data_IF_311035569801
#
_entry.id   IF_311035569801
#
_cell.length_a   1.000
_cell.length_b   1.000
_cell.length_c   1.000
_cell.angle_alpha   90.00
_cell.angle_beta   90.00
_cell.angle_gamma   90.00
#
_symmetry.space_group_name_H-M   'P 1'
#
loop_
_entity.id
_entity.type
_entity.pdbx_description
1 polymer ?
#
# COMPACT_ATOMS: atom_id res chain seq x y z
N UNK A 1 11.07 31.79 3.91
CA UNK A 1 11.37 31.44 2.61
C UNK A 1 10.65 30.03 1.62
N UNK A 2 9.51 30.13 0.94
CA UNK A 2 8.37 29.67 0.81
C UNK A 2 9.33 29.06 -1.05
N UNK A 3 9.33 27.95 -1.26
CA UNK A 3 9.92 27.63 -2.46
C UNK A 3 9.28 28.21 -3.83
N UNK A 4 10.06 28.75 -4.40
CA UNK A 4 9.35 29.26 -6.18
C UNK A 4 8.64 28.32 -6.29
N UNK A 5 7.78 28.75 -6.83
CA UNK A 5 6.59 27.97 -7.86
C UNK A 5 7.50 27.08 -9.26
N UNK A 6 7.43 25.93 -8.71
CA UNK A 6 8.26 24.98 -9.95
C UNK A 6 7.80 25.10 -11.23
N UNK A 7 8.55 25.21 -12.25
CA UNK A 7 8.10 25.73 -13.80
C UNK A 7 7.41 24.08 -14.30
N UNK A 8 7.36 23.06 -13.41
CA UNK A 8 6.99 22.09 -13.32
C UNK A 8 5.62 21.49 -13.65
N UNK A 9 4.44 21.04 -14.30
CA UNK A 9 3.43 20.69 -14.27
C UNK A 9 3.68 19.71 -12.88
N UNK A 10 1.76 19.68 -12.72
CA UNK A 10 1.49 18.93 -11.27
C UNK A 10 1.79 17.33 -11.28
N UNK A 11 2.56 17.03 -10.28
CA UNK A 11 3.64 15.74 -9.90
C UNK A 11 2.44 14.73 -9.08
N UNK A 12 1.75 13.70 -9.68
CA UNK A 12 0.87 13.07 -8.69
C UNK A 12 1.62 11.59 -8.45
N UNK A 13 1.86 11.53 -6.88
CA UNK A 13 2.21 10.50 -6.99
C UNK A 13 1.08 9.07 -6.63
N UNK A 14 1.35 8.04 -7.88
CA UNK A 14 0.24 6.80 -7.77
C UNK A 14 0.72 6.06 -6.84
N UNK A 15 -0.33 5.97 -5.43
CA UNK A 15 0.14 4.52 -4.68
C UNK A 15 -0.67 3.79 -4.81
N UNK A 16 -0.41 2.47 -5.43
CA UNK A 16 -0.92 0.81 -5.56
C UNK A 16 -0.66 -0.13 -4.91
N UNK A 17 -1.29 -1.05 -4.70
CA UNK A 17 -0.78 -3.06 -4.47
C UNK A 17 -0.89 -3.58 -5.89
N UNK A 18 -0.22 -4.03 -6.12
CA UNK A 18 -0.80 -5.35 -7.07
C UNK A 18 -1.17 -7.05 -7.05
N UNK A 19 -2.21 -7.08 -7.28
CA UNK A 19 -2.32 -8.57 -7.26
C UNK A 19 -1.68 -9.12 -7.86
N UNK A 20 -0.65 -10.04 -7.12
CA UNK A 20 0.40 -11.18 -7.89
C UNK A 20 -0.52 -12.34 -8.45
N UNK A 21 0.21 -12.54 -9.82
CA UNK A 21 -0.20 -13.41 -10.60
C UNK A 21 -0.22 -15.01 -9.58
N UNK A 22 -1.28 -15.75 -10.64
CA UNK A 22 -1.46 -16.55 -9.57
C UNK A 22 -0.23 -17.93 -9.35
N UNK A 23 0.58 -17.62 -10.50
CA UNK A 23 1.73 -18.73 -9.85
C UNK A 23 2.55 -18.21 -9.06
N UNK A 24 2.45 -17.31 -8.79
CA UNK A 24 3.36 -15.79 -7.60
C UNK A 24 2.82 -16.00 -6.23
N UNK A 25 1.30 -16.97 -6.15
CA UNK A 25 0.81 -17.01 -4.79
C UNK A 25 0.90 -18.53 -4.81
N UNK A 26 1.62 -19.40 -5.12
CA UNK A 26 2.31 -20.66 -4.87
C UNK A 26 3.26 -20.69 -4.59
N UNK A 27 4.35 -19.55 -4.56
CA UNK A 27 5.58 -19.50 -4.16
C UNK A 27 5.80 -18.45 -2.70
N UNK A 28 5.75 -19.22 -1.80
CA UNK A 28 5.76 -18.60 -0.70
C UNK A 28 6.99 -17.67 -0.40
N UNK A 29 7.91 -16.97 -1.47
CA UNK A 29 8.97 -16.06 -1.15
C UNK A 29 8.53 -14.79 -1.54
N UNK A 30 7.49 -14.77 -1.99
CA UNK A 30 7.41 -12.81 -2.64
C UNK A 30 6.74 -12.09 -1.52
N UNK A 31 5.97 -12.67 -0.36
CA UNK A 31 5.73 -11.65 0.55
C UNK A 31 5.92 -12.49 1.97
N UNK A 32 6.84 -11.53 3.10
CA UNK A 32 7.17 -11.79 4.22
C UNK A 32 5.77 -11.93 4.60
N UNK A 33 5.68 -13.37 5.57
CA UNK A 33 4.25 -13.68 6.24
C UNK A 33 3.98 -12.22 7.44
N UNK A 34 2.85 -11.54 7.53
CA UNK A 34 2.38 -10.75 8.70
C UNK A 34 3.11 -11.02 10.03
N UNK A 35 3.99 -10.33 10.44
CA UNK A 35 4.60 -11.00 11.96
C UNK A 35 3.46 -10.74 12.85
N UNK A 36 3.34 -12.12 13.38
CA UNK A 36 1.98 -12.79 14.25
C UNK A 36 2.42 -11.50 15.59
N UNK A 37 1.10 -11.35 15.36
CA UNK A 37 0.76 -10.01 16.59
C UNK A 37 1.36 -10.29 17.83
N UNK A 38 1.42 -9.26 19.16
CA UNK A 38 2.42 -9.75 20.03
C UNK A 38 1.48 -9.89 21.46
N UNK A 39 0.28 -10.82 21.01
CA UNK A 39 -0.47 -11.40 21.73
C UNK A 39 -0.77 -12.54 22.69
N UNK A 40 0.58 -12.98 22.24
CA UNK A 40 0.99 -14.55 22.77
C UNK A 40 1.38 -14.93 23.96
N UNK A 41 1.50 -13.97 25.05
CA UNK A 41 2.27 -13.99 26.11
C UNK A 41 1.07 -13.93 27.68
N UNK A 42 0.01 -14.76 27.36
CA UNK A 42 -0.69 -15.07 28.44
C UNK A 42 -0.89 -16.17 28.78
N UNK A 43 -0.67 -16.82 30.00
CA UNK A 43 -1.27 -17.99 29.83
C UNK A 43 -2.07 -17.90 30.83
N UNK A 44 -3.61 -18.56 30.77
CA UNK A 44 -4.50 -19.75 31.47
C UNK A 44 -5.87 -19.44 30.95
N UNK A 45 -6.30 -21.01 30.38
CA UNK A 45 -7.38 -21.74 30.94
C UNK A 45 -8.70 -20.76 29.70
N UNK A 46 -8.93 -22.23 28.93
CA UNK A 46 -10.56 -22.47 28.53
C UNK A 46 -11.11 -21.71 27.22
N UNK A 47 -10.91 -22.18 26.43
CA UNK A 47 -12.27 -22.11 25.27
C UNK A 47 -11.82 -21.38 23.95
N UNK A 48 -12.71 -23.08 22.74
CA UNK A 48 -12.30 -22.35 21.60
C UNK A 48 -10.98 -22.20 20.87
N UNK A 49 -10.40 -23.40 19.98
CA UNK A 49 -9.41 -23.47 19.77
C UNK A 49 -9.94 -22.65 17.97
N UNK A 50 -9.99 -21.40 17.59
CA UNK A 50 -10.03 -21.16 16.11
C UNK A 50 -8.52 -21.04 15.87
N UNK A 51 -8.37 -22.31 15.13
CA UNK A 51 -7.00 -22.59 14.68
C UNK A 51 -7.22 -21.76 13.44
N UNK A 52 -6.70 -20.09 13.38
CA UNK A 52 -6.30 -19.74 11.87
C UNK A 52 -5.62 -20.21 10.60
N UNK A 53 -6.02 -20.20 9.89
CA UNK A 53 -5.46 -20.72 8.85
C UNK A 53 -4.87 -19.69 8.33
N UNK A 54 -3.62 -19.70 8.32
CA UNK A 54 -2.85 -18.91 7.78
C UNK A 54 -2.42 -18.58 6.43
N UNK A 55 -3.67 -19.68 5.80
CA UNK A 55 -3.52 -19.13 4.26
C UNK A 55 -5.17 -18.80 3.98
N UNK A 56 -5.77 -18.39 5.24
CA UNK A 56 -6.90 -17.25 4.38
C UNK A 56 -6.47 -15.57 4.68
N UNK A 57 -5.96 -15.47 5.59
CA UNK A 57 -5.24 -13.74 5.80
C UNK A 57 -4.57 -13.95 4.53
N UNK A 58 -3.52 -14.31 4.07
CA UNK A 58 -2.96 -13.89 2.65
C UNK A 58 -4.41 -13.94 1.79
N UNK A 59 -5.35 -14.76 1.52
CA UNK A 59 -6.26 -14.93 0.09
C UNK A 59 -6.85 -13.65 0.23
N UNK A 60 -7.37 -13.23 1.68
CA UNK A 60 -7.96 -12.23 2.02
C UNK A 60 -7.41 -10.84 1.63
N UNK A 61 -6.19 -10.57 1.70
CA UNK A 61 -5.24 -9.43 1.39
C UNK A 61 -5.37 -9.39 0.02
N UNK A 62 -5.09 -10.27 -0.60
CA UNK A 62 -4.90 -10.31 -2.14
C UNK A 62 -6.25 -10.01 -2.72
N UNK A 63 -7.28 -10.16 -2.48
CA UNK A 63 -8.15 -10.25 -2.71
C UNK A 63 -8.90 -8.69 -3.34
N UNK A 64 -8.68 -7.87 -2.44
CA UNK A 64 -8.70 -6.07 -2.02
C UNK A 64 -7.75 -5.80 -3.34
N UNK A 65 -6.41 -6.40 -3.34
CA UNK A 65 -5.83 -5.85 -4.29
C UNK A 65 -6.17 -5.85 -5.94
N UNK A 66 -5.96 -4.52 -6.60
CA UNK A 66 -6.25 -4.31 -8.26
C UNK A 66 -5.24 -5.34 -8.84
N UNK A 67 -5.33 -5.35 -9.92
CA UNK A 67 -5.20 -6.23 -11.10
C UNK A 67 -3.85 -5.09 -11.95
N UNK A 68 -3.31 -5.45 -12.75
CA UNK A 68 -2.31 -4.26 -13.17
C UNK A 68 -2.84 -3.61 -14.18
N UNK A 69 -4.12 -4.36 -15.09
CA UNK A 69 -4.78 -3.72 -16.11
C UNK A 69 -5.59 -2.40 -15.36
N UNK A 70 -6.06 -2.91 -14.51
CA UNK A 70 -6.99 -1.35 -13.20
C UNK A 70 -5.85 -0.24 -12.94
N UNK A 71 -4.64 -0.87 -12.51
CA UNK A 71 -4.03 0.12 -12.11
C UNK A 71 -3.30 1.11 -13.15
N UNK A 72 -3.16 0.36 -14.59
CA UNK A 72 -2.44 0.80 -15.92
C UNK A 72 -3.94 1.75 -16.56
N UNK A 73 -5.02 1.22 -16.17
CA UNK A 73 -6.23 2.38 -16.47
C UNK A 73 -6.37 3.41 -15.91
N UNK A 74 -6.35 3.26 -14.47
CA UNK A 74 -6.16 4.68 -13.47
C UNK A 74 -4.76 5.34 -13.96
N UNK A 75 -3.54 4.89 -13.62
CA UNK A 75 -2.22 5.89 -14.37
C UNK A 75 -2.58 6.61 -15.56
N UNK A 76 -3.28 6.31 -16.48
CA UNK A 76 -3.54 6.71 -18.03
C UNK A 76 -4.42 7.85 -17.40
N UNK A 77 -5.66 7.49 -16.82
CA UNK A 77 -6.76 8.58 -16.18
C UNK A 77 -6.02 10.08 -15.47
N UNK A 78 -5.16 9.87 -14.76
CA UNK A 78 -4.73 10.55 -14.01
C UNK A 78 -3.32 11.47 -15.03
N UNK A 79 -2.75 10.99 -16.04
CA UNK A 79 -1.83 11.04 -16.32
C UNK A 79 -1.95 12.27 -17.38
N UNK A 80 -4.05 12.71 -17.36
CA UNK A 80 -4.12 13.90 -18.13
C UNK A 80 -4.55 15.00 -17.38
N UNK A 81 -4.35 15.00 -16.16
CA UNK A 81 -4.05 15.99 -14.97
C UNK A 81 -2.65 16.40 -15.01
N UNK A 82 -1.57 15.80 -14.83
CA UNK A 82 -0.18 15.73 -14.46
C UNK A 82 0.82 15.06 -15.11
N UNK A 83 1.73 14.79 -14.21
CA UNK A 83 2.99 13.72 -14.29
C UNK A 83 2.53 12.78 -13.54
N UNK A 84 2.75 11.80 -13.60
CA UNK A 84 2.02 10.18 -12.73
C UNK A 84 3.83 9.45 -12.20
N UNK A 85 3.61 9.38 -10.92
CA UNK A 85 4.81 8.30 -10.00
C UNK A 85 4.37 7.64 -10.10
N UNK A 86 4.34 6.11 -10.02
CA UNK A 86 4.50 4.84 -9.67
C UNK A 86 5.31 4.75 -8.58
N UNK A 87 3.93 4.50 -7.31
CA UNK A 87 4.59 4.25 -5.98
C UNK A 87 4.30 3.12 -5.03
N UNK A 88 4.65 2.05 -5.73
CA UNK A 88 4.32 0.52 -4.86
C UNK A 88 4.39 0.82 -3.56
N UNK A 89 2.96 0.29 -2.62
CA UNK A 89 2.63 0.27 -1.15
C UNK A 89 3.78 -0.95 -1.07
N UNK A 90 5.13 -0.72 -0.91
CA UNK A 90 5.81 -1.97 -0.44
C UNK A 90 6.86 -1.48 0.52
N UNK A 91 7.89 -1.71 1.19
CA UNK A 91 8.38 -1.45 2.34
C UNK A 91 9.54 -0.53 1.87
N UNK A 92 9.61 -0.04 0.77
CA UNK A 92 10.57 0.44 0.10
C UNK A 92 9.31 2.05 -0.16
N UNK A 93 8.48 1.73 -0.22
CA UNK A 93 7.58 3.05 -0.54
C UNK A 93 7.49 4.34 0.71
N UNK A 94 8.37 4.55 1.71
CA UNK A 94 8.63 5.95 2.14
C UNK A 94 9.97 6.59 1.85
N UNK A 95 10.88 5.83 1.60
CA UNK A 95 11.85 6.30 0.47
C UNK A 95 11.23 6.86 -0.86
N UNK A 96 10.64 5.95 -1.83
CA UNK A 96 10.23 6.11 -2.65
C UNK A 96 9.26 7.36 -2.60
N UNK A 97 8.30 7.68 -1.71
CA UNK A 97 7.50 8.81 -1.51
C UNK A 97 8.36 10.42 -1.22
N UNK A 98 9.61 9.89 -0.77
CA UNK A 98 10.40 11.03 -0.92
C UNK A 98 11.21 11.89 -0.94
N UNK A 99 11.71 10.40 -2.35
CA UNK A 99 12.04 10.78 -3.60
C UNK A 99 11.15 11.45 -4.85
N UNK A 100 10.15 10.82 -4.67
CA UNK A 100 9.28 11.31 -5.70
C UNK A 100 8.94 12.45 -5.66
N UNK A 101 8.78 13.41 -4.96
CA UNK A 101 8.30 14.45 -4.43
C UNK A 101 7.24 15.13 -4.69
N UNK A 102 6.13 14.74 -4.55
CA UNK A 102 4.43 14.94 -5.40
C UNK A 102 4.51 15.42 -5.02
N UNK A 103 3.57 16.47 -5.62
CA UNK A 103 2.35 17.34 -5.07
C UNK A 103 1.78 16.90 -4.66
N UNK A 104 0.74 15.91 -4.87
CA UNK A 104 -0.28 15.27 -4.30
C UNK A 104 -0.46 13.43 -4.49
N UNK A 105 -0.62 12.62 -3.48
CA UNK A 105 -0.46 11.17 -3.35
C UNK A 105 -2.50 10.80 -4.06
N UNK A 106 -2.56 10.29 -5.07
CA UNK A 106 -3.71 9.71 -5.25
C UNK A 106 -3.60 7.98 -4.60
N UNK A 107 -3.86 7.51 -3.52
CA UNK A 107 -3.90 6.63 -3.03
C UNK A 107 -5.10 5.07 -3.18
N UNK A 108 -4.86 4.23 -3.97
CA UNK A 108 -5.03 2.77 -4.34
C UNK A 108 -4.98 1.81 -3.78
N UNK A 109 -3.41 1.97 -2.38
CA UNK A 109 -3.34 1.15 -2.02
C UNK A 109 -4.22 0.91 -1.02
N UNK A 110 -4.10 -0.86 -0.82
CA UNK A 110 -4.93 -1.34 0.54
C UNK A 110 -4.18 -1.89 1.54
N UNK A 111 -2.38 -1.84 1.17
CA UNK A 111 -1.45 -2.21 2.20
C UNK A 111 -1.65 -3.10 2.32
N UNK A 112 -0.10 -3.68 2.67
CA UNK A 112 0.41 -5.06 3.32
C UNK A 112 0.16 -5.80 4.66
N UNK A 113 -0.94 -6.24 5.00
CA UNK A 113 -0.97 -7.14 6.45
C UNK A 113 -1.34 -6.14 7.68
N UNK A 114 -1.71 -7.07 8.37
CA UNK A 114 -2.38 -6.28 9.90
C UNK A 114 -3.45 -5.27 9.91
N UNK A 115 -4.06 -5.00 11.14
CA UNK A 115 -5.48 -4.38 11.15
C UNK A 115 -5.51 -2.85 10.91
N UNK A 116 -4.07 -2.34 10.75
CA UNK A 116 -3.61 -0.84 10.01
C UNK A 116 -3.45 -0.81 8.65
N UNK A 117 -2.94 -1.86 7.73
CA UNK A 117 -2.57 -1.79 6.36
C UNK A 117 -3.18 -0.50 5.31
N UNK A 118 -4.28 -0.16 5.68
CA UNK A 118 -4.81 0.93 4.70
C UNK A 118 -4.05 2.09 5.04
N UNK A 119 -4.25 2.52 6.13
CA UNK A 119 -3.59 3.52 6.99
C UNK A 119 -2.17 3.87 6.83
N UNK A 120 -1.33 2.56 5.86
CA UNK A 120 0.15 3.15 6.01
C UNK A 120 0.61 4.08 4.92
N UNK A 121 -0.30 4.29 3.80
CA UNK A 121 0.28 5.54 2.88
C UNK A 121 -0.39 6.72 3.46
N UNK A 122 -1.75 7.19 4.00
CA UNK A 122 -1.97 8.05 4.37
C UNK A 122 -1.02 8.53 5.86
N UNK A 123 -0.38 7.63 6.44
CA UNK A 123 0.33 7.99 7.54
C UNK A 123 1.81 8.81 7.20
N UNK A 124 2.21 8.08 6.28
CA UNK A 124 3.49 8.46 5.18
C UNK A 124 3.23 9.99 4.97
N UNK A 125 2.13 10.50 3.86
CA UNK A 125 2.13 11.43 3.28
C UNK A 125 1.61 12.72 4.62
N UNK A 126 0.79 12.12 5.51
CA UNK A 126 0.77 12.81 6.85
C UNK A 126 1.70 13.76 7.43
N UNK A 127 2.71 12.59 7.43
CA UNK A 127 3.86 12.64 8.21
C UNK A 127 5.10 13.75 7.29
N UNK A 128 4.92 13.70 6.05
CA UNK A 128 5.55 14.53 4.96
C UNK A 128 4.78 15.88 4.77
N UNK A 129 3.60 16.13 5.12
CA UNK A 129 2.60 17.21 5.05
C UNK A 129 2.36 17.02 3.16
N UNK A 130 2.39 16.01 2.05
CA UNK A 130 1.80 15.60 1.63
C UNK A 130 0.39 15.51 1.22
N UNK A 131 -0.79 16.23 0.58
CA UNK A 131 -1.84 16.29 0.54
C UNK A 131 -2.23 14.48 -0.08
N UNK A 132 -3.45 13.82 0.42
CA UNK A 132 -3.52 12.68 -0.82
C UNK A 132 -4.83 12.18 -1.12
N UNK A 133 -5.57 11.32 -1.45
CA UNK A 133 -6.92 10.68 -1.47
C UNK A 133 -6.68 9.80 -0.94
N UNK A 134 -8.18 9.14 -0.77
CA UNK A 134 -8.49 7.77 0.11
C UNK A 134 -8.09 7.71 1.50
N UNK A 135 -8.64 6.85 2.08
CA UNK A 135 -8.24 6.39 3.62
C UNK A 135 -7.12 5.94 4.11
#
# INVERSE_FOLDING_TARGET
MIEKHRANGLRIGFAFNVKPADDALLSSEAYPSPNPSPESAVPSSSGLSSAANPCSDIADTFAEWDDESTIAAVEAALSHAGEVIRLEADPDFPANLREARADIVFNLAEGIGGASRESFVPAFCEFWGIPYTGS
#
